data_IF_216968461341
#
_entry.id   IF_216968461341
#
_cell.length_a   1.000
_cell.length_b   1.000
_cell.length_c   1.000
_cell.angle_alpha   90.00
_cell.angle_beta   90.00
_cell.angle_gamma   90.00
#
_symmetry.space_group_name_H-M   'P 1'
#
loop_
_entity.id
_entity.type
_entity.pdbx_description
1 polymer ?
#
# COMPACT_ATOMS: atom_id res chain seq x y z
N UNK A 1 -4.16 -16.49 9.33
CA UNK A 1 -5.06 -16.19 9.92
C UNK A 1 -4.91 -14.49 10.29
N UNK A 2 -5.81 -13.43 10.07
CA UNK A 2 -5.68 -12.73 9.87
C UNK A 2 -5.79 -12.20 11.68
N UNK A 3 -5.30 -11.55 12.39
CA UNK A 3 -5.18 -11.43 14.42
C UNK A 3 -6.77 -10.68 14.32
N UNK A 4 -6.89 -11.59 15.44
CA UNK A 4 -8.13 -11.48 16.25
C UNK A 4 -8.25 -10.28 17.30
N UNK A 5 -9.46 -9.70 17.78
CA UNK A 5 -9.09 -8.10 18.40
C UNK A 5 -8.99 -8.43 20.27
N UNK A 6 -8.71 -10.38 20.55
CA UNK A 6 -8.27 -10.67 21.33
C UNK A 6 -6.51 -10.67 21.99
N UNK A 7 -6.14 -11.30 20.15
CA UNK A 7 -4.79 -11.11 20.26
C UNK A 7 -4.32 -9.95 20.70
N UNK A 8 -5.04 -8.60 19.58
CA UNK A 8 -4.46 -7.35 19.77
C UNK A 8 -4.60 -6.83 21.43
N UNK A 9 -5.75 -7.21 21.98
CA UNK A 9 -5.32 -6.90 23.20
C UNK A 9 -4.20 -7.69 24.57
N UNK A 10 -4.07 -8.87 24.06
CA UNK A 10 -2.85 -9.82 25.01
C UNK A 10 -1.87 -9.47 24.27
N UNK A 11 -1.23 -8.70 23.14
CA UNK A 11 -0.33 -8.33 22.74
C UNK A 11 0.12 -6.92 23.44
N UNK A 12 -0.55 -5.88 23.85
CA UNK A 12 -0.99 -4.58 24.31
C UNK A 12 -0.32 -4.44 25.99
N UNK A 13 -1.41 -5.84 26.63
CA UNK A 13 -0.60 -6.21 27.94
C UNK A 13 0.26 -7.42 27.72
N UNK A 14 1.31 -7.64 27.08
CA UNK A 14 2.26 -8.33 27.67
C UNK A 14 3.71 -7.87 27.39
N UNK A 15 3.49 -6.97 27.23
CA UNK A 15 5.09 -6.09 27.41
C UNK A 15 4.71 -4.48 27.63
N UNK A 16 5.29 -5.01 29.41
CA UNK A 16 5.16 -3.48 29.76
C UNK A 16 6.82 -2.52 29.84
N UNK A 17 7.33 -2.88 29.12
CA UNK A 17 9.10 -2.38 28.83
C UNK A 17 9.51 -1.49 28.07
N UNK A 18 8.13 -1.43 26.75
CA UNK A 18 8.41 -1.02 25.52
C UNK A 18 7.12 0.05 25.64
N UNK A 19 7.22 1.07 24.46
CA UNK A 19 6.27 2.02 24.11
C UNK A 19 4.83 1.59 23.20
N UNK A 20 4.12 0.87 23.67
CA UNK A 20 3.13 0.56 22.05
C UNK A 20 2.50 1.03 22.09
N UNK A 21 2.20 1.80 20.79
CA UNK A 21 1.93 2.16 19.68
C UNK A 21 0.84 1.60 19.01
N UNK A 22 -0.66 2.00 18.72
CA UNK A 22 -1.83 1.15 17.54
C UNK A 22 -1.87 2.38 16.63
N UNK A 23 -1.78 1.89 15.59
CA UNK A 23 -2.06 2.65 14.46
C UNK A 23 -2.88 2.27 13.04
N UNK A 24 -3.39 3.14 12.61
CA UNK A 24 -4.07 2.61 11.25
C UNK A 24 -5.82 2.79 10.98
N UNK A 25 -6.04 2.01 10.17
CA UNK A 25 -7.45 1.88 9.92
C UNK A 25 -7.88 1.16 11.30
N UNK A 26 -7.82 0.28 11.99
CA UNK A 26 -7.85 -0.44 13.24
C UNK A 26 -7.94 0.78 14.26
N UNK A 27 -7.69 1.93 14.47
CA UNK A 27 -7.86 2.94 15.47
C UNK A 27 -8.62 3.85 14.51
N UNK A 28 -8.69 4.31 13.84
CA UNK A 28 -9.45 5.22 12.48
C UNK A 28 -10.90 4.71 12.33
N UNK A 29 -11.21 3.51 12.10
CA UNK A 29 -12.57 2.75 11.71
C UNK A 29 -13.03 1.87 12.72
N UNK A 30 -11.96 1.08 12.85
CA UNK A 30 -12.42 -0.17 13.86
C UNK A 30 -11.63 -1.33 13.31
N UNK A 31 -12.36 -2.45 13.58
CA UNK A 31 -12.21 -3.89 13.84
C UNK A 31 -13.71 -4.53 12.92
N UNK A 32 -13.05 -5.40 12.09
CA UNK A 32 -14.19 -6.65 11.94
C UNK A 32 -13.57 -7.81 11.08
N UNK A 33 -13.74 -9.16 11.85
CA UNK A 33 -13.14 -10.11 11.02
C UNK A 33 -14.11 -10.13 9.32
N UNK A 34 -14.96 -10.04 9.43
CA UNK A 34 -16.37 -10.49 8.67
C UNK A 34 -16.61 -9.25 7.62
N UNK A 35 -15.86 -9.23 6.51
CA UNK A 35 -17.08 -8.38 5.28
C UNK A 35 -18.21 -8.48 5.09
N UNK A 36 -18.65 -6.91 4.80
CA UNK A 36 -20.13 -6.47 5.12
C UNK A 36 -20.92 -6.51 6.71
N UNK A 37 -20.18 -6.12 7.20
CA UNK A 37 -20.67 -6.31 9.17
C UNK A 37 -19.80 -4.83 9.65
N UNK A 38 -20.53 -4.60 10.51
CA UNK A 38 -20.06 -2.94 11.41
C UNK A 38 -19.01 -3.15 12.01
N UNK A 39 -18.12 -2.16 12.07
CA UNK A 39 -16.85 -2.39 12.66
C UNK A 39 -17.06 -1.66 14.20
N UNK A 40 -16.22 -2.45 14.95
CA UNK A 40 -15.85 -2.17 16.34
C UNK A 40 -14.60 -1.80 16.94
N UNK A 41 -14.94 -1.27 17.87
CA UNK A 41 -13.22 -0.70 18.64
C UNK A 41 -12.69 -1.58 19.45
N UNK A 42 -11.49 -2.42 19.05
CA UNK A 42 -11.18 -3.52 19.77
C UNK A 42 -10.58 -3.15 21.34
N UNK A 43 -10.33 -3.22 22.29
CA UNK A 43 -9.81 -2.92 23.52
C UNK A 43 -8.49 -2.64 23.40
N UNK A 44 -7.61 -1.84 23.23
CA UNK A 44 -6.75 -1.21 23.04
C UNK A 44 -6.13 -0.92 24.50
N UNK A 45 -6.46 -1.32 25.75
CA UNK A 45 -6.03 -1.03 27.12
C UNK A 45 -4.47 -1.91 26.96
N UNK A 46 -3.70 -0.66 27.70
CA UNK A 46 -2.56 -1.46 27.68
C UNK A 46 -1.64 -0.20 26.53
N UNK A 47 -2.35 0.10 25.35
CA UNK A 47 -1.18 0.83 24.11
C UNK A 47 -1.23 2.32 25.23
N UNK A 48 0.13 2.85 24.56
CA UNK A 48 0.52 4.84 25.21
C UNK A 48 -0.32 5.53 24.14
N UNK A 49 -0.09 5.07 23.09
CA UNK A 49 -0.48 6.17 22.06
C UNK A 49 -1.45 5.36 20.83
N UNK A 50 -2.43 5.92 20.59
CA UNK A 50 -3.13 5.36 19.32
C UNK A 50 -3.49 6.71 18.51
N UNK A 51 -2.98 6.56 17.24
CA UNK A 51 -2.47 7.34 15.82
C UNK A 51 -3.69 6.55 14.88
N UNK A 52 -4.54 7.37 14.13
CA UNK A 52 -5.28 7.17 13.34
C UNK A 52 -4.94 7.07 12.14
N UNK A 53 -3.77 8.20 11.36
CA UNK A 53 -3.00 7.87 10.29
C UNK A 53 -1.83 8.24 10.32
N UNK A 54 -1.02 8.32 8.99
CA UNK A 54 0.36 8.54 8.80
C UNK A 54 0.40 9.80 9.26
N UNK A 55 -0.87 11.04 9.17
CA UNK A 55 -0.25 12.60 9.49
C UNK A 55 0.09 12.25 11.26
N UNK A 56 -0.47 11.42 12.34
CA UNK A 56 -0.74 11.44 13.26
C UNK A 56 0.95 10.25 13.69
N UNK A 57 1.17 9.74 12.64
CA UNK A 57 2.10 9.11 13.20
C UNK A 57 3.95 10.03 12.39
N UNK A 58 3.72 10.80 12.01
CA UNK A 58 4.59 11.54 11.67
C UNK A 58 4.67 12.61 12.27
N UNK A 59 3.51 13.51 13.26
CA UNK A 59 3.52 14.11 14.48
C UNK A 59 4.09 13.74 15.93
N UNK A 60 3.87 12.03 15.69
CA UNK A 60 4.39 11.50 16.99
C UNK A 60 6.19 11.11 16.39
N UNK A 61 6.16 11.23 15.40
CA UNK A 61 7.98 11.41 14.95
C UNK A 61 8.72 12.73 15.21
N UNK A 62 8.33 13.71 15.56
CA UNK A 62 8.61 15.20 15.37
C UNK A 62 8.51 15.33 14.13
N UNK A 63 8.48 14.69 13.16
CA UNK A 63 8.13 15.32 11.76
C UNK A 63 6.82 16.11 11.40
N UNK A 64 6.95 17.29 11.50
CA UNK A 64 5.93 18.33 10.93
C UNK A 64 6.06 18.84 10.06
N UNK A 65 5.25 18.14 8.76
CA UNK A 65 5.16 18.57 7.24
C UNK A 65 2.97 19.17 7.15
N UNK A 66 3.38 20.56 6.27
CA UNK A 66 2.29 20.88 5.28
C UNK A 66 2.11 20.35 4.29
N UNK A 67 2.76 19.08 3.82
CA UNK A 67 2.84 18.66 2.78
C UNK A 67 1.77 18.02 2.15
N UNK A 68 1.29 17.56 1.05
CA UNK A 68 0.73 16.26 0.54
C UNK A 68 0.57 14.85 1.49
N UNK A 69 -0.04 14.21 1.58
CA UNK A 69 -0.37 12.55 2.07
C UNK A 69 0.95 12.01 1.41
N UNK A 70 1.02 12.08 0.02
CA UNK A 70 2.91 11.08 -0.42
C UNK A 70 3.92 11.84 -0.44
N UNK A 71 3.61 13.00 -0.57
CA UNK A 71 5.29 13.81 0.00
C UNK A 71 5.58 12.95 1.08
N UNK A 72 4.76 13.01 2.29
CA UNK A 72 5.09 12.29 3.66
C UNK A 72 5.42 10.85 3.12
N UNK A 73 4.41 10.56 2.85
CA UNK A 73 4.80 8.95 2.81
C UNK A 73 6.09 8.57 2.25
N UNK A 74 6.09 9.18 1.38
CA UNK A 74 7.87 8.90 0.01
C UNK A 74 9.07 8.93 1.53
N UNK A 75 8.70 9.55 1.91
CA UNK A 75 9.90 9.96 2.89
C UNK A 75 9.59 8.78 4.22
N UNK A 76 8.48 8.55 4.60
CA UNK A 76 8.28 7.33 5.65
C UNK A 76 8.64 6.45 5.53
N UNK A 77 8.38 5.78 3.53
CA UNK A 77 8.10 4.54 3.46
C UNK A 77 10.24 4.18 3.41
N UNK A 78 10.72 5.22 3.04
CA UNK A 78 12.59 5.59 2.77
C UNK A 78 12.87 4.80 4.05
N UNK A 79 12.42 5.72 5.23
CA UNK A 79 13.28 5.70 6.35
C UNK A 79 12.98 4.45 7.35
N UNK A 80 11.78 3.98 7.33
CA UNK A 80 10.55 2.62 7.38
C UNK A 80 11.22 1.45 7.14
N UNK A 81 11.68 1.38 5.76
CA UNK A 81 12.07 0.16 5.22
C UNK A 81 13.31 -0.60 5.87
N UNK A 82 14.03 0.21 7.18
CA UNK A 82 15.05 -0.62 7.74
C UNK A 82 13.87 -2.12 9.03
N UNK A 83 12.95 -1.81 9.02
CA UNK A 83 12.24 -2.59 9.86
C UNK A 83 11.87 -3.91 9.30
N UNK A 84 11.92 -3.85 8.05
CA UNK A 84 11.87 -5.38 6.96
C UNK A 84 12.91 -6.32 7.34
N UNK A 85 14.35 -5.73 8.07
CA UNK A 85 15.54 -6.98 8.35
C UNK A 85 15.15 -7.42 9.52
N UNK A 86 14.40 -6.75 10.81
CA UNK A 86 13.91 -6.92 12.02
C UNK A 86 12.81 -8.46 11.57
N UNK A 87 12.24 -8.61 10.27
CA UNK A 87 10.96 -9.58 10.57
C UNK A 87 11.48 -10.64 10.98
N UNK A 88 10.98 -11.67 11.54
CA UNK A 88 11.62 -13.16 11.53
C UNK A 88 11.54 -14.09 10.95
N UNK A 89 10.71 -13.43 9.15
CA UNK A 89 11.34 -14.31 8.20
C UNK A 89 12.01 -14.31 7.18
N UNK A 90 12.70 -12.82 7.19
CA UNK A 90 13.36 -12.02 6.62
C UNK A 90 15.13 -13.01 6.73
N UNK A 91 15.26 -13.59 4.95
CA UNK A 91 14.92 -12.23 3.97
C UNK A 91 13.46 -13.03 3.09
N UNK A 92 12.57 -14.07 3.70
CA UNK A 92 11.87 -14.50 2.81
C UNK A 92 10.61 -14.11 3.18
N UNK A 93 10.47 -12.51 2.83
CA UNK A 93 9.17 -11.94 2.77
C UNK A 93 9.08 -11.39 1.55
N UNK A 94 7.46 -11.23 1.44
CA UNK A 94 7.23 -10.39 0.20
C UNK A 94 6.42 -8.69 0.67
N UNK A 95 7.73 -7.55 0.64
CA UNK A 95 7.39 -6.57 0.72
C UNK A 95 6.31 -5.91 0.11
N UNK A 96 4.79 -5.57 0.88
CA UNK A 96 4.11 -4.60 -0.11
C UNK A 96 4.31 -3.22 -0.59
N UNK A 97 4.59 -2.83 -1.76
CA UNK A 97 4.66 -1.26 -2.04
C UNK A 97 3.30 -0.66 -2.70
N UNK A 98 2.59 0.31 -2.10
CA UNK A 98 1.80 0.82 -2.09
C UNK A 98 2.12 1.96 -3.54
N UNK A 99 1.46 1.91 -4.61
CA UNK A 99 1.80 3.06 -5.72
C UNK A 99 0.87 3.70 -5.83
N UNK A 100 -0.41 3.68 -5.18
CA UNK A 100 -1.83 4.46 -5.14
C UNK A 100 -3.01 4.80 -4.52
N UNK A 101 -3.36 4.87 -3.77
CA UNK A 101 -4.42 4.92 -2.87
C UNK A 101 -5.72 5.74 -3.60
N UNK A 102 -6.83 4.99 -2.56
CA UNK A 102 -8.35 5.52 -3.13
C UNK A 102 -8.77 4.97 -4.23
N UNK A 103 -9.75 4.96 -5.04
CA UNK A 103 -10.23 4.37 -6.27
C UNK A 103 -10.86 5.53 -7.37
N UNK A 104 -10.37 5.07 -8.71
CA UNK A 104 -9.90 5.71 -9.75
C UNK A 104 -11.91 5.73 -10.12
N UNK A 105 -13.01 4.52 -9.86
CA UNK A 105 -14.16 4.51 -9.70
C UNK A 105 -14.84 6.04 -9.65
N UNK A 106 -15.69 6.49 -10.72
CA UNK A 106 -16.50 7.55 -10.56
C UNK A 106 -18.26 7.54 -10.37
N UNK A 107 -18.24 5.76 -10.76
CA UNK A 107 -19.47 5.26 -10.55
C UNK A 107 -20.40 4.77 -9.21
N UNK A 108 -19.73 5.01 -8.35
CA UNK A 108 -20.01 4.80 -6.83
C UNK A 108 -18.62 3.75 -6.72
N UNK A 109 -18.90 2.37 -6.03
CA UNK A 109 -17.85 1.68 -5.12
C UNK A 109 -17.93 0.31 -5.03
N UNK A 110 -17.30 -0.35 -5.12
CA UNK A 110 -17.51 -1.76 -5.68
C UNK A 110 -18.28 -2.43 -3.98
N UNK A 111 -19.04 -3.09 -3.64
CA UNK A 111 -20.12 -3.55 -2.39
C UNK A 111 -19.28 -4.05 -1.59
N UNK A 112 -18.24 -4.46 -1.95
CA UNK A 112 -16.97 -5.63 -0.67
C UNK A 112 -16.47 -4.29 -0.33
N UNK A 113 -15.86 -3.63 -0.77
CA UNK A 113 -14.80 -2.49 -0.66
C UNK A 113 -14.79 -1.10 0.10
N UNK A 114 -13.72 -0.69 0.43
CA UNK A 114 -14.23 0.12 1.79
C UNK A 114 -12.83 1.11 0.90
N UNK A 115 -11.67 1.12 0.37
CA UNK A 115 -11.22 1.78 -0.29
C UNK A 115 -11.71 3.53 -0.65
N UNK A 116 -12.51 3.30 -1.07
CA UNK A 116 -13.20 4.77 -1.90
C UNK A 116 -13.54 5.86 -0.70
N UNK A 117 -14.08 4.98 0.57
CA UNK A 117 -14.80 5.38 1.75
C UNK A 117 -13.86 5.54 2.55
N UNK A 118 -12.41 5.42 2.52
CA UNK A 118 -11.30 5.85 3.52
C UNK A 118 -10.42 6.30 3.05
N UNK A 119 -10.38 6.13 1.79
CA UNK A 119 -8.91 6.87 1.29
C UNK A 119 -9.33 7.69 0.12
N UNK A 120 -10.85 8.08 -0.08
CA UNK A 120 -11.29 8.85 -1.12
C UNK A 120 -10.85 8.66 -2.71
N UNK A 121 -10.42 10.15 -3.01
CA UNK A 121 -10.46 9.92 -4.65
C UNK A 121 -9.47 9.28 -4.80
N UNK A 122 -8.85 8.59 -6.03
CA UNK A 122 -7.39 7.84 -6.69
C UNK A 122 -7.00 9.12 -6.62
N UNK A 123 -5.59 8.62 -6.40
CA UNK A 123 -4.47 9.37 -6.16
C UNK A 123 -3.31 8.35 -6.32
N UNK A 124 -2.22 8.73 -7.53
CA UNK A 124 -1.28 7.56 -7.27
C UNK A 124 0.22 8.60 -6.98
N UNK A 125 1.70 7.39 -6.43
CA UNK A 125 2.55 8.12 -5.99
C UNK A 125 3.48 8.64 -6.94
N UNK A 126 4.67 9.49 -6.90
CA UNK A 126 5.24 9.87 -7.92
C UNK A 126 6.45 8.51 -8.17
N UNK A 127 6.36 8.34 -9.34
CA UNK A 127 7.91 7.78 -9.56
C UNK A 127 9.23 7.90 -8.91
N UNK A 128 9.49 9.34 -8.53
CA UNK A 128 10.79 9.51 -8.34
C UNK A 128 10.71 9.33 -6.40
N UNK A 129 9.45 8.94 -5.82
CA UNK A 129 9.49 8.53 -4.11
C UNK A 129 9.26 7.32 -4.33
N UNK A 130 8.65 6.45 -5.23
CA UNK A 130 8.78 4.99 -5.27
C UNK A 130 10.32 4.46 -6.00
N UNK A 131 11.19 5.17 -6.76
CA UNK A 131 12.36 4.67 -6.72
C UNK A 131 13.18 5.14 -5.86
N UNK A 132 13.31 5.87 -5.16
CA UNK A 132 13.98 5.97 -4.12
C UNK A 132 13.97 4.68 -2.58
N UNK A 133 12.50 4.94 -2.91
CA UNK A 133 11.99 3.71 -2.10
C UNK A 133 12.41 2.30 -2.13
N UNK A 134 12.85 1.67 -3.84
CA UNK A 134 13.33 0.54 -4.39
C UNK A 134 14.77 0.49 -4.16
N UNK A 135 15.48 1.87 -4.45
CA UNK A 135 17.26 1.91 -4.01
C UNK A 135 17.46 1.44 -2.51
N UNK A 136 16.74 1.96 -1.62
CA UNK A 136 16.68 1.80 0.10
C UNK A 136 16.47 -0.05 0.30
N UNK A 137 15.19 -0.25 -0.26
CA UNK A 137 14.64 -1.93 -0.55
C UNK A 137 15.94 -2.72 -0.86
N UNK A 138 16.49 -2.69 -1.92
CA UNK A 138 17.86 -3.15 -2.68
C UNK A 138 18.72 -3.22 -1.16
N UNK A 139 18.99 -2.11 -1.00
CA UNK A 139 20.22 -1.81 0.14
C UNK A 139 20.06 -2.62 1.15
N UNK A 140 18.74 -3.27 1.71
CA UNK A 140 18.77 -3.93 2.93
C UNK A 140 18.36 -5.19 2.41
N UNK A 141 17.94 -5.73 1.06
CA UNK A 141 18.22 -6.96 0.43
C UNK A 141 16.99 -7.71 0.30
N UNK A 142 16.11 -7.08 -0.09
CA UNK A 142 14.66 -7.30 0.04
C UNK A 142 14.42 -8.10 -1.30
N UNK A 143 14.08 -9.46 -1.80
CA UNK A 143 13.62 -10.03 -2.83
C UNK A 143 12.98 -10.74 -3.36
N UNK A 144 11.54 -10.14 -2.80
CA UNK A 144 10.48 -10.37 -2.93
C UNK A 144 9.51 -9.39 -3.19
N UNK A 145 9.06 -8.92 -4.13
CA UNK A 145 7.50 -7.14 -4.13
C UNK A 145 6.48 -7.73 -4.50
N UNK A 146 5.62 -7.15 -3.94
CA UNK A 146 4.00 -7.08 -4.71
C UNK A 146 3.51 -5.75 -4.29
N UNK A 147 3.30 -5.13 -5.72
CA UNK A 147 2.69 -3.82 -5.98
C UNK A 147 1.13 -4.11 -5.19
N UNK A 148 1.23 -3.85 -3.99
CA UNK A 148 -0.26 -4.08 -3.03
C UNK A 148 -0.47 -2.74 -2.75
N UNK A 149 -1.62 -2.84 -1.91
CA UNK A 149 -2.73 -1.62 -1.38
C UNK A 149 -2.96 -0.88 -2.17
N UNK A 150 -3.20 -1.22 -3.41
CA UNK A 150 -3.83 -0.16 -4.77
C UNK A 150 -4.86 -0.86 -4.91
N UNK A 151 -5.73 -0.04 -5.01
CA UNK A 151 -7.42 -0.78 -5.53
C UNK A 151 -7.34 -1.66 -7.17
N UNK A 152 -6.62 -0.58 -7.73
CA UNK A 152 -6.29 -1.53 -9.54
C UNK A 152 -4.51 -0.73 -10.00
N UNK A 153 -4.11 -1.82 -10.36
CA UNK A 153 -2.92 -1.52 -10.65
C UNK A 153 -2.55 -0.85 -12.03
N UNK A 154 -3.56 -1.29 -12.75
CA UNK A 154 -3.94 -0.60 -14.20
C UNK A 154 -4.02 0.83 -14.40
N UNK A 155 -4.50 1.22 -13.11
CA UNK A 155 -4.73 2.42 -12.95
C UNK A 155 -3.72 3.88 -12.74
N UNK A 156 -2.36 3.19 -12.37
CA UNK A 156 -1.45 3.95 -12.11
C UNK A 156 -1.01 4.99 -13.00
N UNK A 157 -0.76 6.15 -12.82
CA UNK A 157 -1.16 7.26 -13.55
C UNK A 157 -2.18 7.57 -14.66
N UNK A 158 -3.31 6.87 -13.83
CA UNK A 158 -4.53 7.44 -14.67
C UNK A 158 -5.01 9.66 -13.91
N UNK A 159 -5.38 10.08 -14.80
CA UNK A 159 -5.49 11.55 -14.23
C UNK A 159 -7.54 11.33 -13.85
N UNK A 160 -7.78 11.04 -13.24
CA UNK A 160 -9.27 11.43 -13.22
C UNK A 160 -9.86 13.03 -13.71
N UNK A 161 -9.40 13.77 -13.72
CA UNK A 161 -9.97 14.90 -13.88
C UNK A 161 -10.00 15.37 -14.99
N UNK A 162 -8.95 14.64 -16.51
CA UNK A 162 -8.82 14.53 -18.00
C UNK A 162 -9.81 13.48 -18.57
N UNK A 163 -9.98 12.42 -17.82
CA UNK A 163 -10.15 10.95 -17.64
C UNK A 163 -9.06 10.61 -19.26
N UNK A 164 -7.78 10.57 -18.32
CA UNK A 164 -7.04 10.60 -19.02
C UNK A 164 -5.68 9.20 -18.35
N UNK A 165 -6.02 7.94 -19.66
CA UNK A 165 -4.21 7.12 -18.73
C UNK A 165 -3.02 7.25 -19.62
N UNK A 166 -1.79 7.36 -18.57
CA UNK A 166 -0.97 7.46 -19.25
C UNK A 166 0.02 6.26 -19.07
N UNK A 167 0.10 5.05 -19.95
CA UNK A 167 0.78 3.86 -19.66
C UNK A 167 2.45 4.12 -19.98
N UNK A 168 3.09 5.29 -20.13
CA UNK A 168 4.16 5.14 -19.95
C UNK A 168 4.52 5.51 -18.49
N UNK A 169 3.40 5.85 -17.94
CA UNK A 169 4.10 6.03 -16.31
C UNK A 169 3.73 4.69 -15.72
N UNK A 170 3.26 3.85 -16.29
CA UNK A 170 3.57 2.13 -15.67
C UNK A 170 4.18 1.36 -16.24
N UNK A 171 4.73 1.87 -17.90
CA UNK A 171 6.03 0.96 -18.14
C UNK A 171 7.06 1.38 -17.26
N UNK A 172 7.53 2.80 -17.04
CA UNK A 172 8.38 3.23 -16.39
C UNK A 172 8.55 2.92 -14.58
N UNK A 173 7.39 2.32 -14.44
CA UNK A 173 7.24 2.04 -13.18
C UNK A 173 7.60 0.56 -12.76
N UNK A 174 7.59 -0.08 -13.40
CA UNK A 174 7.39 -2.05 -13.53
C UNK A 174 8.66 -1.90 -14.30
N UNK A 175 9.78 -1.04 -14.94
CA UNK A 175 10.89 -1.23 -15.89
C UNK A 175 11.95 -0.75 -14.72
N UNK A 176 11.64 0.21 -13.41
CA UNK A 176 12.29 0.54 -12.77
C UNK A 176 12.53 -0.43 -11.67
N UNK A 177 11.31 -0.98 -11.26
CA UNK A 177 11.29 -2.22 -9.97
C UNK A 177 12.03 -3.00 -10.64
N UNK A 178 12.36 -3.82 -11.75
CA UNK A 178 13.15 -4.53 -12.35
C UNK A 178 14.85 -4.11 -12.75
N UNK A 179 15.04 -2.73 -12.96
CA UNK A 179 16.68 -2.35 -12.93
C UNK A 179 16.76 -1.88 -11.71
N UNK A 180 15.95 -1.15 -10.37
CA UNK A 180 16.77 -0.53 -9.40
C UNK A 180 16.41 -1.88 -8.45
N UNK A 181 15.63 -2.32 -7.94
CA UNK A 181 15.41 -2.95 -6.92
C UNK A 181 15.33 -4.85 -7.38
N UNK A 182 15.44 -4.81 -8.84
CA UNK A 182 16.33 -6.36 -9.35
C UNK A 182 15.61 -7.46 -8.18
N UNK A 183 14.23 -7.62 -7.89
CA UNK A 183 13.28 -8.76 -7.05
C UNK A 183 13.33 -9.85 -8.13
N UNK A 184 13.86 -10.87 -6.91
CA UNK A 184 13.48 -12.27 -7.03
C UNK A 184 12.21 -12.52 -7.86
N UNK A 185 11.13 -11.79 -7.17
CA UNK A 185 9.75 -12.21 -7.55
C UNK A 185 9.37 -10.81 -7.07
N UNK A 186 8.60 -10.15 -8.51
CA UNK A 186 7.59 -9.16 -8.59
C UNK A 186 6.16 -9.63 -9.29
N UNK A 187 5.21 -8.89 -7.81
CA UNK A 187 3.89 -9.31 -8.59
C UNK A 187 2.47 -8.37 -8.37
N UNK A 188 1.62 -8.24 -8.30
CA UNK A 188 0.94 -7.47 -9.06
C UNK A 188 -0.30 -7.66 -7.84
N UNK A 189 -1.60 -7.28 -6.82
CA UNK A 189 -2.51 -7.66 -6.50
C UNK A 189 -3.83 -7.51 -7.19
N UNK A 190 -4.29 -6.07 -7.28
CA UNK A 190 -5.41 -5.66 -7.94
C UNK A 190 -5.72 -5.92 -9.27
N UNK A 191 -6.38 -5.76 -10.43
CA UNK A 191 -6.89 -5.32 -11.09
C UNK A 191 -8.39 -4.97 -11.58
N UNK A 192 -9.10 -3.36 -12.03
CA UNK A 192 -10.41 -3.52 -12.08
C UNK A 192 -10.44 -4.07 -13.68
N UNK A 193 -11.65 -4.71 -14.00
CA UNK A 193 -11.88 -5.30 -15.44
C UNK A 193 -13.11 -4.31 -15.61
N UNK A 194 -13.71 -3.24 -15.26
CA UNK A 194 -15.00 -2.02 -15.57
C UNK A 194 -13.42 -1.03 -16.01
N UNK A 195 -12.20 -0.84 -15.10
CA UNK A 195 -11.80 0.41 -15.89
C UNK A 195 -10.59 -0.02 -17.19
N UNK A 196 -10.23 -1.16 -17.13
CA UNK A 196 -9.70 -1.49 -18.23
C UNK A 196 -10.56 -1.45 -19.88
N UNK A 197 -12.14 -2.07 -19.55
CA UNK A 197 -13.16 -2.08 -20.45
C UNK A 197 -13.35 -0.57 -20.92
N UNK A 198 -13.25 0.12 -19.96
CA UNK A 198 -13.19 2.07 -20.50
C UNK A 198 -12.10 2.35 -21.02
N UNK A 199 -10.55 1.81 -20.80
CA UNK A 199 -9.14 2.34 -21.50
C UNK A 199 -9.13 0.94 -22.35
N UNK A 200 -9.74 0.12 -23.00
CA UNK A 200 -8.88 -0.46 -23.52
C UNK A 200 -7.71 -0.63 -24.24
N UNK A 201 -6.79 0.12 -24.79
CA UNK A 201 -6.05 0.63 -25.42
C UNK A 201 -4.73 0.62 -24.85
N UNK A 202 -4.80 1.97 -23.74
CA UNK A 202 -4.14 2.11 -22.87
C UNK A 202 -3.93 1.31 -21.68
N UNK A 203 -5.01 0.57 -21.22
CA UNK A 203 -4.82 -0.74 -20.23
C UNK A 203 -4.18 -2.27 -21.21
N UNK A 204 -4.10 -2.23 -22.45
CA UNK A 204 -3.32 -3.32 -23.20
C UNK A 204 -2.10 -3.17 -22.98
N UNK A 205 -1.36 -1.70 -23.19
CA UNK A 205 -0.13 -1.17 -22.61
C UNK A 205 0.31 -1.64 -21.66
N UNK A 206 0.13 -1.25 -20.17
CA UNK A 206 -0.15 -1.52 -19.24
C UNK A 206 -0.13 -3.21 -18.71
N UNK A 207 -0.64 -3.82 -19.93
CA UNK A 207 -0.62 -5.14 -19.09
C UNK A 207 0.33 -6.02 -19.79
N UNK A 208 0.24 -5.66 -21.02
CA UNK A 208 1.73 -5.92 -21.96
C UNK A 208 3.18 -5.66 -20.85
N UNK A 209 3.66 -4.12 -20.77
CA UNK A 209 4.38 -4.11 -19.25
C UNK A 209 4.50 -5.07 -18.49
N UNK A 210 3.14 -5.38 -17.68
CA UNK A 210 3.10 -6.43 -16.28
C UNK A 210 3.63 -7.90 -16.95
N UNK A 211 3.26 -8.40 -18.06
CA UNK A 211 3.54 -9.43 -18.63
C UNK A 211 5.11 -9.42 -19.36
N UNK A 212 5.88 -8.08 -19.38
CA UNK A 212 7.02 -8.06 -19.35
C UNK A 212 7.86 -8.23 -18.13
N UNK A 213 7.53 -7.76 -17.78
CA UNK A 213 8.19 -7.43 -16.52
C UNK A 213 7.98 -8.32 -14.84
N UNK A 214 6.88 -8.92 -15.17
CA UNK A 214 6.36 -9.76 -13.54
C UNK A 214 7.22 -11.14 -13.57
N UNK A 215 7.49 -11.70 -12.68
CA UNK A 215 7.62 -12.78 -12.38
C UNK A 215 6.45 -14.04 -12.69
N UNK A 216 6.59 -15.34 -12.78
CA UNK A 216 5.81 -16.34 -13.27
C UNK A 216 5.17 -16.17 -11.77
N UNK A 217 3.84 -16.68 -12.19
CA UNK A 217 3.32 -17.34 -11.16
C UNK A 217 1.95 -16.20 -10.73
N UNK A 218 2.66 -14.90 -10.93
CA UNK A 218 1.61 -13.72 -10.67
C UNK A 218 0.19 -13.64 -11.58
N UNK A 219 -0.77 -13.21 -10.72
CA UNK A 219 -2.29 -13.07 -11.29
C UNK A 219 -2.96 -12.19 -11.24
N UNK A 220 -3.44 -11.19 -12.21
CA UNK A 220 -4.37 -10.16 -12.08
C UNK A 220 -5.55 -10.88 -11.25
N UNK A 221 -6.08 -10.42 -10.10
CA UNK A 221 -7.32 -10.61 -9.81
C UNK A 221 -8.42 -9.93 -9.34
#
# INVERSE_FOLDING_TARGET
MPITSSEISQLLQSSSETVKIVSGPVVSVGYTLRGGTTAFSPDFRGADHLLRDEFEVAAFLGITSNESRYSLLNRLYVEGAEIIALHPSYPEVVVEIDISSGCERSDGYCSFCTESILYGSFEWRSIEGITQEFEKLRSIGVKAIRFGRSANVVAYGYDRSRDRLDPALSEELFRSARTILEPEVLHIDNGNPIFIAGHPRESRAIIESIVKYNTAGDTIS
#
